data_IF_347524773173
#
_entry.id   IF_347524773173
#
_cell.length_a   1.000
_cell.length_b   1.000
_cell.length_c   1.000
_cell.angle_alpha   90.00
_cell.angle_beta   90.00
_cell.angle_gamma   90.00
#
_symmetry.space_group_name_H-M   'P 1'
#
loop_
_entity.id
_entity.type
_entity.pdbx_description
1 polymer ?
#
# COMPACT_ATOMS: atom_id res chain seq x y z
N UNK A 1 -15.90 0.95 -1.28
CA UNK A 1 -15.47 2.02 -1.75
C UNK A 1 -14.81 1.46 -3.24
N UNK A 2 -13.62 0.74 -2.89
CA UNK A 2 -12.60 0.32 -4.31
C UNK A 2 -13.36 -0.06 -5.50
N UNK A 3 -14.49 -1.33 -5.43
CA UNK A 3 -15.36 -1.72 -6.26
C UNK A 3 -16.24 -0.85 -7.18
N UNK A 4 -16.66 0.14 -6.19
CA UNK A 4 -17.99 0.93 -6.91
C UNK A 4 -17.51 1.97 -7.63
N UNK A 5 -16.10 2.61 -6.46
CA UNK A 5 -15.61 3.94 -7.58
C UNK A 5 -14.65 3.43 -8.47
N UNK A 6 -14.02 2.67 -8.25
CA UNK A 6 -12.84 2.19 -9.21
C UNK A 6 -13.32 1.81 -10.17
N UNK A 7 -14.32 0.35 -9.77
CA UNK A 7 -14.47 -0.70 -10.62
C UNK A 7 -13.52 -1.67 -10.40
N UNK A 8 -12.69 -1.76 -9.49
CA UNK A 8 -11.64 -2.63 -9.18
C UNK A 8 -12.13 -4.08 -8.46
N UNK A 9 -11.69 -5.39 -8.92
CA UNK A 9 -11.95 -6.85 -8.08
C UNK A 9 -11.21 -6.33 -7.13
N UNK A 10 -11.95 -6.67 -5.84
CA UNK A 10 -11.53 -6.97 -4.40
C UNK A 10 -11.41 -8.48 -3.99
N UNK A 11 -10.23 -8.42 -3.36
CA UNK A 11 -9.82 -9.81 -2.49
C UNK A 11 -9.56 -9.68 -1.20
N UNK A 12 -10.13 -10.78 -0.83
CA UNK A 12 -9.72 -10.02 0.82
C UNK A 12 -8.90 -11.30 1.51
N UNK A 13 -7.89 -11.23 1.59
CA UNK A 13 -6.95 -12.09 2.12
C UNK A 13 -6.95 -13.21 3.21
N UNK A 14 -8.15 -12.61 4.15
CA UNK A 14 -8.50 -13.59 5.28
C UNK A 14 -9.50 -14.58 4.83
N UNK A 15 -10.12 -14.69 3.63
CA UNK A 15 -11.22 -15.32 2.99
C UNK A 15 -10.66 -15.86 1.69
N UNK A 16 -9.86 -15.16 0.89
CA UNK A 16 -9.22 -15.62 -0.41
C UNK A 16 -8.26 -16.31 -0.29
N UNK A 17 -7.38 -17.32 -1.14
CA UNK A 17 -6.07 -17.64 -1.39
C UNK A 17 -5.77 -16.85 -2.86
N UNK A 18 -5.69 -15.40 -1.99
CA UNK A 18 -5.14 -14.21 -3.35
C UNK A 18 -4.39 -14.68 -4.36
N UNK A 19 -3.42 -15.38 -4.30
CA UNK A 19 -2.31 -16.15 -5.29
C UNK A 19 -3.33 -17.05 -6.09
N UNK A 20 -3.97 -17.49 -5.67
CA UNK A 20 -4.64 -19.10 -7.12
C UNK A 20 -5.53 -17.80 -7.43
N UNK A 21 -6.50 -17.20 -6.59
CA UNK A 21 -7.16 -16.56 -7.44
C UNK A 21 -6.32 -15.55 -9.03
N UNK A 22 -5.59 -14.59 -8.24
CA UNK A 22 -5.30 -13.87 -9.21
C UNK A 22 -4.52 -14.99 -10.29
N UNK A 23 -4.07 -15.89 -10.22
CA UNK A 23 -3.62 -16.71 -11.39
C UNK A 23 -5.06 -17.09 -11.70
N UNK A 24 -6.16 -17.64 -11.56
CA UNK A 24 -7.24 -17.52 -12.25
C UNK A 24 -7.85 -16.40 -13.00
N UNK A 25 -7.99 -15.42 -12.15
CA UNK A 25 -8.41 -14.07 -12.84
C UNK A 25 -7.19 -13.73 -14.29
N UNK A 26 -6.03 -14.28 -14.54
CA UNK A 26 -4.97 -13.69 -15.27
C UNK A 26 -4.69 -15.01 -16.17
N UNK A 27 -5.68 -16.04 -16.15
CA UNK A 27 -5.32 -17.07 -17.46
C UNK A 27 -4.15 -18.23 -16.63
N UNK A 28 -3.76 -18.19 -15.51
CA UNK A 28 -2.22 -18.88 -15.16
C UNK A 28 -1.09 -18.23 -14.48
N UNK A 29 -1.29 -16.63 -15.73
CA UNK A 29 0.18 -15.71 -15.91
C UNK A 29 0.66 -15.26 -14.89
N UNK A 30 -0.03 -14.59 -13.60
CA UNK A 30 -0.06 -13.61 -12.98
C UNK A 30 -0.48 -11.90 -13.82
N UNK A 31 -0.25 -11.11 -12.67
CA UNK A 31 -0.49 -9.64 -13.36
C UNK A 31 0.50 -9.42 -13.82
N UNK A 32 0.68 -8.24 -15.03
CA UNK A 32 1.98 -7.73 -15.61
C UNK A 32 2.35 -6.47 -14.71
N UNK A 33 1.45 -5.91 -14.03
CA UNK A 33 2.25 -5.01 -12.78
C UNK A 33 1.60 -5.21 -11.53
N UNK A 34 2.57 -5.34 -10.39
CA UNK A 34 1.76 -5.41 -8.93
C UNK A 34 2.55 -4.08 -8.42
N UNK A 35 1.92 -3.29 -7.85
CA UNK A 35 2.13 -2.72 -6.45
C UNK A 35 1.97 -2.86 -5.36
N UNK A 36 2.79 -2.45 -5.15
CA UNK A 36 3.11 -2.81 -2.61
C UNK A 36 2.75 -1.33 -2.81
N UNK A 37 1.36 -0.72 -2.43
CA UNK A 37 0.97 0.13 -1.76
C UNK A 37 1.03 0.16 -0.16
N UNK A 38 1.59 -0.86 0.90
CA UNK A 38 0.98 -0.99 2.34
C UNK A 38 2.44 -0.55 3.42
N UNK A 39 3.58 -1.48 2.68
CA UNK A 39 5.15 -0.77 3.43
C UNK A 39 5.38 -1.63 4.33
N UNK A 40 5.39 -1.35 5.84
CA UNK A 40 5.89 -1.60 6.87
C UNK A 40 4.73 -1.86 7.69
N UNK A 41 3.58 -1.63 7.35
CA UNK A 41 2.03 -1.33 8.08
C UNK A 41 1.09 -2.36 7.58
N UNK A 42 2.16 -3.76 7.08
CA UNK A 42 1.55 -5.29 6.49
C UNK A 42 1.58 -5.68 7.90
N UNK A 43 0.67 -5.60 8.80
CA UNK A 43 0.13 -5.73 10.04
C UNK A 43 0.68 -5.61 10.98
N UNK A 44 0.87 -4.87 11.71
CA UNK A 44 1.48 -5.05 13.10
C UNK A 44 2.20 -3.28 13.69
N UNK A 45 1.34 -2.83 14.62
CA UNK A 45 1.83 -1.49 15.32
C UNK A 45 2.29 -0.33 15.01
N UNK A 46 1.09 0.62 15.31
CA UNK A 46 1.30 1.85 15.87
C UNK A 46 2.82 2.67 15.39
N UNK A 47 2.80 3.72 14.93
CA UNK A 47 3.88 4.69 14.86
C UNK A 47 4.46 5.92 15.92
N UNK A 48 4.30 4.95 16.82
CA UNK A 48 5.03 5.76 18.12
C UNK A 48 6.30 5.16 18.84
N UNK A 49 6.84 3.70 18.01
CA UNK A 49 7.91 3.49 18.57
C UNK A 49 9.20 3.51 18.33
N UNK A 50 9.31 4.31 17.52
CA UNK A 50 10.39 4.75 17.14
C UNK A 50 11.39 5.21 18.19
N UNK A 51 11.07 5.65 19.16
CA UNK A 51 11.85 6.29 20.75
C UNK A 51 11.51 4.74 21.32
N UNK A 52 11.02 3.87 21.28
CA UNK A 52 11.29 2.25 22.38
C UNK A 52 12.46 1.21 21.66
N UNK A 53 12.48 2.08 19.92
CA UNK A 53 13.93 0.92 19.15
C UNK A 53 15.12 0.92 19.70
N UNK A 54 15.53 2.18 20.95
CA UNK A 54 16.52 1.41 21.64
C UNK A 54 16.67 0.45 22.82
N UNK A 55 15.17 -0.14 23.43
CA UNK A 55 15.22 -1.18 24.50
C UNK A 55 14.96 -2.45 23.92
N UNK A 56 14.35 -2.97 22.52
CA UNK A 56 13.79 -3.82 22.02
C UNK A 56 14.65 -4.91 21.41
N UNK A 57 15.63 -4.85 21.71
CA UNK A 57 16.78 -6.15 21.36
C UNK A 57 16.75 -7.43 21.53
N UNK A 58 15.30 -7.56 21.59
CA UNK A 58 15.38 -9.05 22.57
C UNK A 58 13.74 -9.63 21.78
N UNK A 59 13.21 -9.32 21.09
CA UNK A 59 12.33 -10.34 20.04
C UNK A 59 12.31 -10.46 18.25
N UNK A 60 13.05 -10.93 18.00
CA UNK A 60 13.93 -11.43 17.07
C UNK A 60 13.55 -11.46 15.65
N UNK A 61 12.17 -10.94 15.15
CA UNK A 61 10.89 -10.89 14.08
C UNK A 61 11.60 -9.39 13.67
N UNK A 62 12.23 -8.80 12.94
CA UNK A 62 11.86 -7.59 12.37
C UNK A 62 11.18 -7.96 10.96
N UNK A 63 10.06 -7.34 10.70
CA UNK A 63 9.15 -6.98 9.67
C UNK A 63 8.87 -7.82 8.50
N UNK A 64 7.51 -8.25 8.93
CA UNK A 64 7.16 -9.56 7.93
C UNK A 64 6.99 -8.94 6.39
N UNK A 65 7.40 -8.34 5.97
CA UNK A 65 6.44 -7.42 4.39
C UNK A 65 5.67 -8.80 3.70
N UNK A 66 4.66 -8.99 4.55
CA UNK A 66 3.52 -9.94 3.64
C UNK A 66 2.59 -9.31 2.22
N UNK A 67 3.05 -8.36 2.22
CA UNK A 67 2.55 -7.52 0.67
C UNK A 67 3.64 -7.67 -0.15
N UNK A 68 4.69 -7.61 0.13
CA UNK A 68 5.96 -7.06 -1.05
C UNK A 68 6.13 -9.31 -1.45
N UNK A 69 6.05 -9.75 -0.28
CA UNK A 69 5.99 -11.44 -0.83
C UNK A 69 5.28 -11.80 -1.45
N UNK A 70 3.93 -11.24 -1.03
CA UNK A 70 2.56 -11.94 -2.23
C UNK A 70 2.89 -10.72 -3.18
N UNK A 71 3.06 -9.79 -3.42
CA UNK A 71 3.22 -9.24 -4.58
C UNK A 71 4.45 -9.58 -5.79
N UNK A 72 5.80 -10.25 -4.92
CA UNK A 72 6.75 -10.56 -5.90
C UNK A 72 5.97 -12.12 -6.36
N UNK A 73 5.61 -13.03 -5.40
CA UNK A 73 4.75 -14.26 -6.02
C UNK A 73 3.44 -14.43 -6.97
N UNK A 74 2.92 -13.02 -6.94
CA UNK A 74 1.85 -12.67 -7.98
C UNK A 74 1.82 -12.26 -9.25
N UNK A 75 3.23 -11.47 -9.00
CA UNK A 75 3.71 -10.70 -10.14
C UNK A 75 4.21 -11.59 -11.36
N UNK A 76 3.63 -11.61 -13.15
CA UNK A 76 3.82 -12.03 -14.11
C UNK A 76 5.40 -12.32 -14.48
N UNK A 77 5.85 -13.39 -15.18
CA UNK A 77 7.16 -13.37 -15.89
C UNK A 77 7.23 -12.07 -16.67
N UNK A 78 8.67 -11.75 -16.80
CA UNK A 78 8.73 -9.78 -16.97
C UNK A 78 7.95 -8.70 -16.70
N UNK A 79 7.22 -9.00 -15.78
CA UNK A 79 6.33 -8.12 -14.94
C UNK A 79 6.90 -6.82 -14.25
N UNK A 80 6.04 -5.96 -13.86
CA UNK A 80 6.74 -4.86 -12.81
C UNK A 80 6.28 -4.90 -11.47
N UNK A 81 7.16 -4.38 -10.39
CA UNK A 81 6.96 -4.13 -9.25
C UNK A 81 6.80 -3.09 -8.27
N UNK A 82 6.37 -2.42 -8.35
CA UNK A 82 6.06 -0.92 -7.61
C UNK A 82 6.01 -1.04 -6.45
N UNK A 83 6.90 -0.07 -5.86
CA UNK A 83 6.85 -0.40 -4.24
C UNK A 83 7.16 1.12 -3.84
N UNK A 84 5.70 2.06 -3.91
CA UNK A 84 5.83 2.99 -3.18
C UNK A 84 5.70 2.93 -1.79
N UNK A 85 4.82 2.01 -0.77
CA UNK A 85 5.35 1.43 0.78
C UNK A 85 6.94 1.08 0.94
N UNK A 86 6.60 2.34 2.17
CA UNK A 86 7.55 2.40 2.82
C UNK A 86 8.11 1.40 3.19
N UNK A 87 9.37 1.45 3.51
CA UNK A 87 9.88 -0.18 4.24
C UNK A 87 11.22 0.71 4.47
N UNK A 88 11.71 0.61 6.09
CA UNK A 88 12.93 0.62 6.76
C UNK A 88 14.07 -0.18 6.94
N UNK A 89 15.44 -0.18 6.81
CA UNK A 89 15.64 -0.89 7.42
C UNK A 89 16.41 -2.03 6.27
N UNK A 90 16.58 -3.75 6.61
CA UNK A 90 16.87 -4.62 6.15
C UNK A 90 15.49 -5.39 6.02
N UNK A 91 15.07 -5.61 4.89
CA UNK A 91 13.78 -7.00 4.85
C UNK A 91 14.43 -8.39 4.97
N UNK A 92 14.03 -9.47 5.88
CA UNK A 92 14.13 -10.93 5.72
C UNK A 92 12.88 -11.37 4.62
N UNK A 93 13.70 -12.56 4.50
CA UNK A 93 12.39 -13.72 3.66
C UNK A 93 12.43 -13.35 2.43
N UNK A 94 12.88 -11.89 1.95
CA UNK A 94 12.07 -11.46 0.56
C UNK A 94 12.65 -12.53 -0.40
N UNK A 95 11.39 -12.79 -1.22
CA UNK A 95 11.70 -14.08 -2.25
C UNK A 95 12.80 -13.73 -3.43
N UNK A 96 13.96 -13.47 -3.40
CA UNK A 96 14.64 -12.52 -4.46
C UNK A 96 14.59 -14.10 -5.45
N UNK A 97 14.75 -15.63 -4.90
CA UNK A 97 15.03 -16.30 -6.11
C UNK A 97 14.00 -16.50 -6.81
N UNK A 98 12.30 -16.71 -6.52
CA UNK A 98 11.36 -16.20 -6.93
C UNK A 98 11.56 -14.56 -8.46
N UNK A 99 11.90 -14.04 -7.81
CA UNK A 99 11.73 -12.30 -8.75
C UNK A 99 12.67 -12.61 -9.44
N UNK A 100 13.96 -13.04 -9.18
CA UNK A 100 15.16 -13.18 -10.00
C UNK A 100 14.56 -14.14 -11.68
N UNK A 101 14.13 -15.15 -10.86
CA UNK A 101 13.56 -16.17 -12.26
C UNK A 101 12.57 -15.76 -13.17
N UNK A 102 11.54 -15.18 -12.52
CA UNK A 102 10.45 -13.82 -12.66
C UNK A 102 11.10 -13.45 -13.95
N UNK A 103 12.26 -12.85 -13.78
CA UNK A 103 12.61 -11.46 -14.39
C UNK A 103 12.12 -9.97 -14.10
N UNK A 104 11.47 -10.21 -12.76
CA UNK A 104 10.63 -8.78 -12.65
C UNK A 104 11.77 -7.48 -12.43
N UNK A 105 11.13 -6.19 -12.89
CA UNK A 105 11.63 -5.41 -13.09
C UNK A 105 10.97 -4.03 -11.25
N UNK A 106 12.17 -3.94 -10.42
CA UNK A 106 11.40 -3.52 -9.30
C UNK A 106 11.84 -1.62 -9.66
N UNK A 107 10.46 -0.68 -9.25
CA UNK A 107 10.19 0.52 -9.09
C UNK A 107 10.15 0.88 -7.50
N UNK A 108 11.13 1.81 -6.92
CA UNK A 108 10.93 1.51 -5.68
C UNK A 108 11.27 2.99 -5.26
N UNK A 109 10.75 3.66 -3.80
CA UNK A 109 11.72 4.62 -3.55
C UNK A 109 10.51 5.80 -3.00
N UNK A 110 10.84 6.90 -2.82
CA UNK A 110 9.66 8.15 -2.48
C UNK A 110 9.14 8.62 -3.63
N UNK A 111 7.86 9.22 -3.34
CA UNK A 111 7.46 9.76 -4.88
C UNK A 111 7.88 11.04 -5.08
N UNK A 112 8.30 11.43 -6.65
CA UNK A 112 8.78 12.41 -7.00
C UNK A 112 7.67 13.40 -6.99
N UNK A 113 7.06 13.90 -6.21
CA UNK A 113 5.62 14.79 -6.25
C UNK A 113 6.06 15.67 -6.99
N UNK A 114 7.13 16.60 -7.14
CA UNK A 114 7.06 17.47 -8.32
C UNK A 114 6.93 17.14 -9.62
N UNK A 115 7.36 15.80 -10.02
CA UNK A 115 7.49 15.31 -11.44
C UNK A 115 5.65 15.08 -11.83
N UNK A 116 5.20 14.77 -10.99
CA UNK A 116 3.69 14.49 -11.40
C UNK A 116 2.59 14.78 -10.66
N UNK A 117 2.59 16.24 -9.99
CA UNK A 117 1.47 16.98 -9.69
C UNK A 117 0.92 17.90 -10.65
N UNK A 118 2.00 18.41 -11.68
CA UNK A 118 1.20 19.39 -12.49
C UNK A 118 0.31 18.50 -13.44
N UNK A 119 1.03 17.27 -14.32
CA UNK A 119 -0.52 16.46 -14.74
C UNK A 119 -0.92 15.73 -14.49
N UNK A 120 -1.46 15.17 -12.97
CA UNK A 120 -2.57 15.25 -12.15
C UNK A 120 -3.21 15.81 -11.78
N UNK A 121 -2.68 17.47 -11.56
CA UNK A 121 -4.21 18.12 -11.58
C UNK A 121 -4.50 18.86 -12.33
N UNK A 122 -4.21 18.52 -13.96
CA UNK A 122 -4.68 19.45 -15.23
C UNK A 122 -5.80 17.85 -15.61
N UNK A 123 -5.55 16.62 -14.56
CA UNK A 123 -6.37 15.52 -15.34
C UNK A 123 -7.52 15.89 -14.12
N UNK A 124 -7.32 16.13 -12.78
CA UNK A 124 -8.95 16.74 -11.94
C UNK A 124 -9.36 17.88 -12.77
N UNK A 125 -8.83 18.97 -12.74
CA UNK A 125 -9.05 19.99 -13.60
C UNK A 125 -9.93 19.58 -14.71
N UNK A 126 -9.48 18.63 -15.64
CA UNK A 126 -10.27 18.36 -16.88
C UNK A 126 -11.23 17.32 -16.56
N UNK A 127 -11.30 17.02 -15.19
CA UNK A 127 -12.85 16.16 -14.14
C UNK A 127 -12.17 14.46 -15.18
N UNK A 128 -11.17 14.34 -15.78
CA UNK A 128 -11.01 12.85 -15.80
C UNK A 128 -10.88 11.86 -14.68
N UNK A 129 -10.37 12.21 -13.84
CA UNK A 129 -10.10 12.30 -12.41
C UNK A 129 -10.86 12.74 -11.31
N UNK A 130 -11.63 12.35 -10.46
CA UNK A 130 -12.18 12.70 -9.16
C UNK A 130 -11.62 11.87 -7.55
N UNK A 131 -10.78 12.69 -7.23
CA UNK A 131 -10.51 12.13 -6.18
C UNK A 131 -11.00 12.26 -4.63
N UNK A 132 -11.67 13.27 -4.56
CA UNK A 132 -12.50 13.67 -3.47
C UNK A 132 -13.39 12.58 -2.57
N UNK A 133 -13.82 11.21 -3.80
CA UNK A 133 -14.38 10.10 -2.98
C UNK A 133 -13.86 9.57 -2.03
N UNK A 134 -12.36 9.97 -1.54
CA UNK A 134 -11.63 9.33 -0.98
C UNK A 134 -11.68 10.44 0.20
N UNK A 135 -12.10 11.63 0.67
CA UNK A 135 -12.19 12.42 1.62
C UNK A 135 -13.15 11.59 2.38
N UNK A 136 -13.15 11.09 3.59
CA UNK A 136 -14.52 10.82 4.34
C UNK A 136 -14.24 11.37 5.73
N UNK A 137 -13.27 12.84 6.31
CA UNK A 137 -13.49 13.20 7.53
C UNK A 137 -12.70 15.04 6.77
N UNK A 138 -13.32 16.08 7.08
CA UNK A 138 -13.24 17.57 6.89
C UNK A 138 -13.50 17.65 8.05
N UNK A 139 -12.54 17.79 9.24
CA UNK A 139 -12.59 18.80 10.36
C UNK A 139 -12.00 19.66 10.36
N UNK A 140 -11.72 20.22 11.56
CA UNK A 140 -11.35 22.22 11.89
C UNK A 140 -10.17 21.24 12.44
N UNK A 141 -8.70 22.11 12.58
CA UNK A 141 -7.57 22.16 12.64
C UNK A 141 -7.82 21.38 14.16
N UNK A 142 -8.50 21.77 15.46
CA UNK A 142 -8.71 21.92 16.58
C UNK A 142 -8.88 20.48 16.86
N UNK A 143 -9.49 19.20 15.62
CA UNK A 143 -9.78 18.32 15.85
C UNK A 143 -9.00 17.20 15.73
N UNK A 144 -7.30 17.92 14.92
CA UNK A 144 -6.85 16.97 14.74
C UNK A 144 -6.52 15.61 15.64
N UNK A 145 -6.42 15.65 16.88
CA UNK A 145 -6.47 14.51 18.08
C UNK A 145 -7.36 13.24 17.56
N UNK A 146 -8.07 13.71 17.24
CA UNK A 146 -9.55 13.05 16.93
C UNK A 146 -9.49 12.37 15.55
N UNK A 147 -8.86 13.40 14.57
CA UNK A 147 -8.78 12.62 13.26
C UNK A 147 -7.75 11.53 13.25
N UNK A 148 -6.40 11.96 14.04
CA UNK A 148 -5.26 10.93 13.99
C UNK A 148 -5.97 9.50 14.90
N UNK A 149 -7.07 9.64 15.71
CA UNK A 149 -7.19 8.23 16.43
C UNK A 149 -8.00 7.41 15.50
N UNK A 150 -9.69 8.13 15.13
CA UNK A 150 -9.78 7.43 13.94
C UNK A 150 -9.29 7.01 13.13
N UNK A 151 -8.36 7.44 12.73
CA UNK A 151 -7.58 7.08 11.67
C UNK A 151 -6.67 5.75 12.22
N UNK A 152 -5.90 5.91 12.95
CA UNK A 152 -4.92 5.10 13.60
C UNK A 152 -6.04 3.69 14.07
N UNK A 153 -7.25 3.57 14.68
CA UNK A 153 -8.15 2.61 15.05
C UNK A 153 -8.92 2.10 13.49
N UNK A 154 -8.87 2.77 12.75
CA UNK A 154 -9.74 2.46 11.65
C UNK A 154 -11.77 2.64 12.17
N UNK A 155 -11.38 3.22 12.91
CA UNK A 155 -12.84 3.72 13.08
C UNK A 155 -13.39 4.17 12.41
N UNK A 156 -15.01 4.46 12.27
CA UNK A 156 -15.68 5.47 11.30
C UNK A 156 -15.35 5.07 9.94
N UNK A 157 -15.38 4.22 9.37
CA UNK A 157 -15.06 3.75 8.14
C UNK A 157 -13.84 5.07 7.44
N UNK A 158 -13.20 5.45 8.20
CA UNK A 158 -12.27 6.39 7.82
C UNK A 158 -11.04 5.80 6.87
N UNK A 159 -10.94 6.60 5.55
CA UNK A 159 -9.97 6.30 4.76
C UNK A 159 -8.96 7.54 4.31
N UNK A 160 -9.76 8.75 4.58
CA UNK A 160 -8.42 10.24 4.55
C UNK A 160 -9.21 11.38 4.83
N UNK A 161 -8.55 11.82 6.16
CA UNK A 161 -8.55 13.00 6.70
C UNK A 161 -8.32 13.85 6.29
N UNK A 162 -8.78 15.19 5.92
CA UNK A 162 -8.56 16.65 5.47
C UNK A 162 -8.96 17.95 6.53
N UNK A 163 -7.64 18.26 7.21
CA UNK A 163 -7.94 19.10 7.66
C UNK A 163 -8.54 20.33 7.63
N UNK A 164 -9.18 21.56 8.20
CA UNK A 164 -9.24 22.90 7.05
C UNK A 164 -8.85 23.47 8.31
N UNK A 165 -7.66 24.49 8.49
CA UNK A 165 -7.59 25.72 9.52
C UNK A 165 -8.54 26.78 9.91
#
# INVERSE_FOLDING_TARGET
MARHQCGAEVLNYKDDPVLEALKEMTGGRGPDACIDAVGMEAHGLGAIDWFDKAKQSLRLETDRPHALRHAIMACGKGGTLAIPGVYAGILDKVPMGAAFNKGLTFKMGQTHVQKYIRPLLAHIERQEIEPTFMITHRIPLQEAPHGYHVFQNKEENCVKVVMVP
#
